data_IF_910883710423
#
_entry.id   IF_910883710423
#
_cell.length_a   1.000
_cell.length_b   1.000
_cell.length_c   1.000
_cell.angle_alpha   90.00
_cell.angle_beta   90.00
_cell.angle_gamma   90.00
#
_symmetry.space_group_name_H-M   'P 1'
#
loop_
_entity.id
_entity.type
_entity.pdbx_description
1 polymer ?
#
# COMPACT_ATOMS: atom_id res chain seq x y z
N UNK A 1 15.30 11.96 4.20
CA UNK A 1 14.30 11.06 4.83
C UNK A 1 14.15 9.96 3.83
N UNK A 2 13.18 8.80 4.10
CA UNK A 2 12.42 8.01 3.06
C UNK A 2 11.39 8.54 2.30
N UNK A 3 11.24 8.68 1.20
CA UNK A 3 10.37 8.86 0.49
C UNK A 3 9.04 7.54 0.71
N UNK A 4 7.98 7.85 1.27
CA UNK A 4 7.06 6.93 2.03
C UNK A 4 5.93 6.86 0.66
N UNK A 5 5.33 6.20 0.00
CA UNK A 5 4.40 5.88 -0.93
C UNK A 5 3.34 4.77 -0.76
N UNK A 6 1.89 5.09 -0.55
CA UNK A 6 0.88 4.22 -0.51
C UNK A 6 0.12 3.90 -1.69
N UNK A 7 0.18 2.65 -2.60
CA UNK A 7 -0.79 2.04 -3.15
C UNK A 7 -2.12 1.70 -3.27
N UNK A 8 -3.05 2.59 -3.45
CA UNK A 8 -4.45 2.60 -3.22
C UNK A 8 -5.60 2.66 -3.98
N UNK A 9 -6.59 1.55 -3.97
CA UNK A 9 -8.15 1.36 -4.91
C UNK A 9 -8.82 0.55 -3.90
N UNK A 10 -10.25 1.22 -3.41
CA UNK A 10 -11.22 0.24 -3.10
C UNK A 10 -11.39 -0.94 -3.67
N UNK A 11 -11.13 -1.06 -5.54
CA UNK A 11 -11.77 -2.33 -6.17
C UNK A 11 -10.73 -3.27 -5.58
N UNK A 12 -10.96 -4.56 -5.27
CA UNK A 12 -10.26 -5.60 -5.21
C UNK A 12 -9.70 -6.17 -6.49
N UNK A 13 -8.58 -6.62 -6.66
CA UNK A 13 -8.00 -6.93 -7.82
C UNK A 13 -7.01 -6.91 -8.79
N UNK A 14 -7.46 -4.99 -8.83
CA UNK A 14 -6.76 -4.24 -9.66
C UNK A 14 -5.02 -4.23 -9.68
N UNK A 15 -4.40 -4.73 -8.51
CA UNK A 15 -2.83 -4.85 -9.02
C UNK A 15 -2.14 -3.91 -7.91
N UNK A 16 -2.67 -3.62 -7.09
CA UNK A 16 -2.34 -2.85 -6.44
C UNK A 16 -0.95 -2.95 -5.59
N UNK A 17 -1.21 -4.31 -5.14
CA UNK A 17 0.44 -5.39 -4.26
C UNK A 17 1.22 -5.31 -5.43
N UNK A 18 1.02 -5.63 -6.41
CA UNK A 18 1.79 -6.22 -7.70
C UNK A 18 1.98 -4.68 -8.42
N UNK A 19 2.05 -4.00 -8.32
CA UNK A 19 2.62 -2.30 -8.47
C UNK A 19 3.48 -2.22 -7.43
N UNK A 20 2.81 -2.18 -6.10
CA UNK A 20 3.42 -1.75 -4.59
C UNK A 20 5.33 -2.52 -4.60
N UNK A 21 5.16 -3.94 -4.79
CA UNK A 21 6.18 -4.87 -4.83
C UNK A 21 7.31 -3.98 -6.00
N UNK A 22 6.69 -4.47 -7.18
CA UNK A 22 7.81 -4.48 -8.43
C UNK A 22 8.22 -2.90 -8.19
N UNK A 23 7.69 -2.05 -8.20
CA UNK A 23 7.96 -0.71 -7.78
C UNK A 23 9.36 -0.71 -6.83
N UNK A 24 9.43 -1.17 -5.37
CA UNK A 24 10.04 -1.12 -4.65
C UNK A 24 11.10 -2.50 -5.45
N UNK A 25 10.94 -3.33 -6.10
CA UNK A 25 11.85 -3.76 -6.24
C UNK A 25 12.87 -3.44 -8.03
N UNK A 26 12.31 -3.09 -8.46
CA UNK A 26 13.09 -2.10 -9.43
C UNK A 26 13.72 -0.93 -8.91
N UNK A 27 13.62 -0.29 -7.94
CA UNK A 27 14.17 0.94 -7.12
C UNK A 27 15.30 0.04 -6.26
N UNK A 28 15.12 -0.73 -5.71
CA UNK A 28 16.13 -1.83 -5.37
C UNK A 28 17.21 -1.97 -6.16
N UNK A 29 16.70 -2.43 -7.46
CA UNK A 29 17.90 -3.04 -8.65
C UNK A 29 18.87 -1.42 -9.12
N UNK A 30 18.40 -0.48 -8.94
CA UNK A 30 18.44 0.63 -9.09
C UNK A 30 19.82 1.54 -8.22
N UNK A 31 19.94 0.34 -7.06
CA UNK A 31 20.64 0.59 -6.04
C UNK A 31 19.88 1.49 -4.90
N UNK A 32 18.42 1.44 -4.59
CA UNK A 32 18.00 2.36 -3.41
C UNK A 32 17.69 1.09 -2.31
N UNK A 33 17.52 1.84 -1.54
CA UNK A 33 16.82 1.05 -0.07
C UNK A 33 15.99 1.37 0.25
N UNK A 34 15.22 0.01 -0.16
CA UNK A 34 13.79 -0.06 -0.04
C UNK A 34 12.91 -1.07 1.13
N UNK A 35 12.15 -0.11 1.45
CA UNK A 35 11.47 -1.00 2.51
C UNK A 35 9.57 -1.36 1.55
N UNK A 36 9.18 -2.42 1.76
CA UNK A 36 7.88 -2.91 1.84
C UNK A 36 7.31 -3.20 2.95
N UNK A 37 6.09 -2.33 3.25
CA UNK A 37 5.00 -2.23 4.43
C UNK A 37 4.13 -2.83 4.04
N UNK A 38 3.74 -4.46 4.54
CA UNK A 38 2.27 -5.00 4.30
C UNK A 38 1.35 -4.72 5.13
N UNK A 39 0.33 -4.19 4.97
CA UNK A 39 -0.82 -4.11 6.02
C UNK A 39 -1.89 -4.40 5.17
N UNK A 40 -1.91 -5.43 4.87
CA UNK A 40 -3.20 -6.06 4.25
C UNK A 40 -3.21 -7.63 4.53
N UNK A 41 -3.67 -7.70 5.52
CA UNK A 41 -4.23 -9.20 6.62
C UNK A 41 -4.68 -10.45 5.72
N UNK A 42 -4.54 -10.23 3.91
CA UNK A 42 -4.30 -11.12 3.34
C UNK A 42 -3.03 -11.47 3.25
N UNK A 43 -1.75 -10.83 3.16
CA UNK A 43 -0.51 -10.85 3.12
C UNK A 43 0.08 -11.56 1.88
N UNK A 44 -0.32 -10.92 0.64
CA UNK A 44 -0.06 -10.99 -0.70
C UNK A 44 1.17 -10.45 -0.67
N UNK A 45 1.50 -9.11 -0.45
CA UNK A 45 3.03 -9.01 -0.83
C UNK A 45 4.13 -9.42 -0.30
N UNK A 46 3.94 -10.17 1.72
CA UNK A 46 4.44 -10.92 1.84
C UNK A 46 5.02 -12.09 1.61
N UNK A 47 3.78 -13.06 1.24
CA UNK A 47 3.47 -13.82 0.38
C UNK A 47 5.12 -13.86 -1.01
N UNK A 48 4.53 -12.86 -1.62
CA UNK A 48 5.54 -13.00 -3.17
C UNK A 48 7.11 -12.55 -2.56
N UNK A 49 6.80 -11.52 -1.74
CA UNK A 49 8.75 -11.15 -1.26
C UNK A 49 9.24 -12.53 -0.63
N UNK A 50 8.82 -13.23 0.28
CA UNK A 50 9.30 -14.72 0.92
C UNK A 50 9.58 -15.60 0.07
N UNK A 51 9.31 -15.72 -1.34
CA UNK A 51 9.14 -16.80 -2.25
C UNK A 51 9.97 -15.81 -2.87
N UNK A 52 10.08 -14.60 -3.48
CA UNK A 52 11.55 -14.04 -3.62
C UNK A 52 12.66 -14.25 -2.86
N UNK A 53 12.96 -14.22 -1.34
CA UNK A 53 14.07 -14.22 -0.63
C UNK A 53 14.47 -15.73 -1.26
N UNK A 54 13.33 -17.10 -1.27
CA UNK A 54 13.73 -18.12 -1.38
C UNK A 54 14.48 -18.60 -2.87
N UNK A 55 14.06 -17.00 -3.52
CA UNK A 55 15.52 -17.89 -5.09
C UNK A 55 16.66 -17.30 -4.81
N UNK A 56 17.25 -16.49 -3.54
CA UNK A 56 18.31 -16.46 -3.45
C UNK A 56 19.12 -16.75 -2.09
N UNK A 57 18.12 -17.87 -1.44
CA UNK A 57 18.88 -18.13 0.04
C UNK A 57 17.58 -19.40 0.05
N UNK A 58 18.41 -20.30 0.34
CA UNK A 58 17.99 -21.66 0.78
C UNK A 58 17.73 -21.95 2.41
N UNK A 59 17.65 -20.88 2.99
CA UNK A 59 17.56 -20.63 4.35
C UNK A 59 15.91 -20.68 4.77
N UNK A 60 15.73 -21.20 5.54
CA UNK A 60 14.19 -21.72 6.16
C UNK A 60 14.09 -20.61 6.84
N UNK A 61 13.27 -19.58 6.85
CA UNK A 61 12.67 -18.55 6.73
C UNK A 61 11.82 -18.83 7.97
N UNK A 62 12.03 -18.27 9.14
CA UNK A 62 10.95 -18.08 10.53
C UNK A 62 11.45 -16.64 11.02
N UNK A 63 9.71 -15.95 11.45
CA UNK A 63 9.98 -15.16 12.21
C UNK A 63 9.08 -15.42 13.47
N UNK A 64 9.48 -14.58 14.29
CA UNK A 64 9.35 -14.87 15.82
C UNK A 64 8.17 -13.76 16.19
N UNK A 65 7.69 -12.77 15.19
CA UNK A 65 7.32 -11.99 15.34
C UNK A 65 6.45 -10.97 14.76
N UNK A 66 5.22 -10.69 14.40
CA UNK A 66 4.15 -10.04 13.01
C UNK A 66 4.06 -8.53 13.37
N UNK A 67 3.91 -8.18 12.52
CA UNK A 67 3.63 -6.52 12.68
C UNK A 67 2.77 -5.73 13.29
N UNK A 68 1.69 -6.74 13.16
CA UNK A 68 0.40 -6.87 14.36
C UNK A 68 1.39 -6.75 16.31
N UNK A 69 1.91 -8.25 16.07
CA UNK A 69 2.64 -7.78 17.54
C UNK A 69 3.49 -6.59 17.92
N UNK A 70 4.05 -6.40 16.63
CA UNK A 70 5.65 -5.51 16.87
C UNK A 70 4.73 -3.88 17.07
N UNK A 71 3.67 -3.55 16.45
CA UNK A 71 3.10 -2.64 16.65
C UNK A 71 1.92 -2.23 17.98
N UNK A 72 1.39 -3.57 18.61
CA UNK A 72 0.98 -4.15 20.36
C UNK A 72 2.28 -3.26 21.16
N UNK A 73 3.46 -3.82 20.82
CA UNK A 73 4.18 -3.43 21.66
C UNK A 73 4.85 -1.78 21.60
N UNK A 74 4.63 -1.66 20.40
CA UNK A 74 5.13 0.02 19.90
C UNK A 74 5.94 0.01 19.70
N UNK A 75 6.94 -0.49 18.66
CA UNK A 75 8.34 -1.07 18.46
C UNK A 75 8.16 -2.06 17.15
N UNK A 76 8.45 -1.16 16.23
CA UNK A 76 8.35 -2.23 15.14
C UNK A 76 9.99 -2.16 14.37
N UNK A 77 10.72 -1.55 14.52
CA UNK A 77 11.89 -1.32 14.40
C UNK A 77 13.21 -2.82 14.40
N UNK A 78 12.72 -3.81 15.19
CA UNK A 78 13.66 -4.91 15.06
C UNK A 78 12.79 -6.41 14.19
N UNK A 79 12.37 -5.73 13.28
CA UNK A 79 10.80 -6.98 12.72
C UNK A 79 11.21 -6.75 10.78
N UNK A 80 12.25 -5.80 10.68
CA UNK A 80 12.61 -5.78 9.65
C UNK A 80 13.52 -7.28 9.13
N UNK A 81 12.81 -7.74 7.53
CA UNK A 81 12.91 -8.89 6.94
C UNK A 81 13.50 -8.79 5.92
N UNK A 82 15.09 -8.93 5.65
CA UNK A 82 15.79 -8.66 4.52
C UNK A 82 15.49 -9.42 3.60
N UNK A 83 14.48 -9.22 2.02
CA UNK A 83 14.60 -10.33 1.37
C UNK A 83 15.73 -10.30 -0.15
N UNK A 84 16.56 -9.45 -0.18
CA UNK A 84 17.74 -9.28 -1.06
C UNK A 84 18.41 -8.07 -0.19
N UNK A 85 19.50 -7.90 -0.98
CA UNK A 85 20.49 -6.94 -0.82
C UNK A 85 19.63 -5.65 -1.04
N UNK A 86 19.67 -4.28 -0.06
CA UNK A 86 18.55 -3.12 -0.52
C UNK A 86 16.73 -3.22 -0.32
N UNK A 87 16.68 -4.75 -0.16
CA UNK A 87 15.32 -4.67 -0.34
C UNK A 87 14.83 -5.48 1.35
N UNK A 88 14.14 -4.70 1.75
CA UNK A 88 13.49 -5.26 3.14
C UNK A 88 11.86 -5.26 3.52
N UNK A 89 11.20 -6.23 4.24
CA UNK A 89 10.01 -6.63 4.09
C UNK A 89 9.63 -6.22 5.95
N UNK A 90 8.94 -5.56 6.27
CA UNK A 90 7.61 -5.29 7.05
C UNK A 90 6.87 -6.40 7.30
N UNK A 91 6.21 -7.55 7.44
CA UNK A 91 5.36 -8.39 6.96
C UNK A 91 4.04 -8.61 7.42
N UNK A 92 3.16 -8.79 7.23
CA UNK A 92 1.77 -8.97 7.46
C UNK A 92 1.35 -10.23 7.63
N UNK A 93 0.48 -10.76 8.79
CA UNK A 93 0.05 -12.11 8.87
C UNK A 93 -1.69 -11.73 9.16
N UNK A 94 -2.22 -12.86 9.28
CA UNK A 94 -3.63 -12.59 9.51
C UNK A 94 -4.02 -12.16 10.34
N UNK A 95 -3.35 -11.88 11.66
CA UNK A 95 -3.64 -11.68 13.08
C UNK A 95 -3.67 -9.85 12.97
N UNK A 96 -3.47 -9.12 11.50
CA UNK A 96 -3.59 -7.88 11.23
C UNK A 96 -4.95 -6.90 10.85
N UNK A 97 -5.40 -8.58 10.99
CA UNK A 97 -7.20 -8.20 11.04
C UNK A 97 -7.36 -7.35 12.04
N UNK A 98 -6.85 -7.16 13.17
CA UNK A 98 -7.30 -7.06 14.30
C UNK A 98 -6.42 -5.50 14.59
N UNK A 99 -6.13 -5.18 13.72
CA UNK A 99 -5.17 -3.66 13.70
C UNK A 99 -6.13 -2.06 14.23
N UNK A 100 -7.44 -2.59 13.58
CA UNK A 100 -8.53 -1.19 13.97
C UNK A 100 -9.30 -1.69 15.26
N UNK A 101 -9.23 -2.47 15.92
CA UNK A 101 -9.97 -3.27 17.09
C UNK A 101 -8.98 -2.65 18.31
N UNK A 102 -7.44 -2.88 17.65
CA UNK A 102 -6.49 -2.38 18.82
C UNK A 102 -6.48 -0.63 18.77
N UNK A 103 -6.35 -0.19 18.00
CA UNK A 103 -6.60 1.11 17.52
C UNK A 103 -7.98 1.63 18.58
N UNK A 104 -9.18 1.13 18.28
CA UNK A 104 -10.12 1.34 19.26
C UNK A 104 -10.09 0.93 20.57
N UNK A 105 -9.26 -0.11 20.80
CA UNK A 105 -9.02 -0.13 22.73
C UNK A 105 -7.91 0.52 23.17
N UNK A 106 -6.97 1.03 22.43
CA UNK A 106 -5.88 1.79 22.51
C UNK A 106 -6.33 2.88 22.79
N UNK A 107 -7.43 3.65 21.87
CA UNK A 107 -7.46 4.84 22.06
C UNK A 107 -9.04 5.55 22.31
N UNK A 108 -10.02 4.04 22.69
CA UNK A 108 -11.50 4.75 22.87
C UNK A 108 -12.26 4.32 21.50
N UNK A 109 -13.15 4.68 21.66
CA UNK A 109 -14.58 4.52 20.87
C UNK A 109 -15.37 5.62 20.92
N UNK A 110 -15.34 6.25 19.65
CA UNK A 110 -16.48 7.67 19.79
C UNK A 110 -17.42 7.73 18.29
N UNK A 111 -18.25 8.54 18.73
CA UNK A 111 -19.46 8.74 17.50
C UNK A 111 -19.16 9.55 17.09
N UNK A 112 -19.64 9.62 15.57
CA UNK A 112 -19.49 10.92 14.83
C UNK A 112 -20.05 12.47 15.64
N UNK A 113 -20.92 11.82 16.40
CA UNK A 113 -22.05 13.28 16.84
C UNK A 113 -20.95 14.06 18.06
N UNK A 114 -19.67 13.27 18.46
CA UNK A 114 -19.16 13.72 19.85
C UNK A 114 -17.97 15.05 19.46
N UNK A 115 -18.20 15.87 19.97
CA UNK A 115 -17.38 17.04 19.66
C UNK A 115 -16.15 16.58 19.48
N UNK A 116 -15.04 15.45 20.41
CA UNK A 116 -13.72 14.97 20.24
C UNK A 116 -13.73 13.68 19.50
N UNK A 117 -14.84 13.83 18.47
CA UNK A 117 -14.84 12.21 17.64
C UNK A 117 -13.54 12.58 16.26
N UNK A 118 -13.31 13.88 16.12
CA UNK A 118 -11.99 14.09 14.73
C UNK A 118 -10.68 14.21 15.44
N UNK A 119 -10.48 14.74 16.72
CA UNK A 119 -9.59 14.93 17.58
C UNK A 119 -8.90 13.47 17.91
N UNK A 120 -9.79 12.74 18.42
CA UNK A 120 -9.55 10.91 18.71
C UNK A 120 -9.63 10.27 17.04
N UNK A 121 -10.28 10.12 16.27
CA UNK A 121 -9.81 9.84 15.01
C UNK A 121 -8.20 10.29 14.64
N UNK A 122 -8.21 11.09 14.39
CA UNK A 122 -7.02 11.68 14.23
C UNK A 122 -5.64 11.11 14.83
N UNK A 123 -6.42 10.75 16.35
CA UNK A 123 -5.04 10.21 17.10
C UNK A 123 -4.48 8.99 16.50
N UNK A 124 -5.86 7.81 16.45
CA UNK A 124 -6.00 6.99 16.50
C UNK A 124 -4.90 6.44 14.77
N UNK A 125 -5.31 6.95 13.62
CA UNK A 125 -5.10 6.97 12.40
C UNK A 125 -3.90 7.50 12.32
N UNK A 126 -2.99 8.22 13.21
CA UNK A 126 -1.91 8.54 13.03
C UNK A 126 -0.88 7.82 14.20
N UNK A 127 -1.05 6.34 14.64
CA UNK A 127 -0.47 5.56 15.63
C UNK A 127 0.46 4.84 14.57
N UNK A 128 0.74 4.21 13.66
CA UNK A 128 1.19 4.13 12.70
C UNK A 128 2.32 4.70 12.08
N UNK A 129 2.15 5.76 11.96
CA UNK A 129 2.81 6.61 11.49
C UNK A 129 4.02 7.45 12.54
N UNK A 130 3.47 7.40 13.81
CA UNK A 130 4.48 7.50 14.71
C UNK A 130 5.77 6.54 14.73
N UNK A 131 4.79 5.21 14.38
CA UNK A 131 6.34 3.84 14.64
C UNK A 131 7.05 3.92 13.15
N UNK A 132 6.37 4.18 11.93
CA UNK A 132 6.90 4.28 10.52
C UNK A 132 8.38 5.32 11.12
N UNK A 133 7.86 6.25 11.52
CA UNK A 133 8.73 7.76 11.67
C UNK A 133 10.29 7.23 12.00
N UNK A 134 10.99 6.42 12.97
CA UNK A 134 12.73 6.02 12.89
C UNK A 134 13.00 5.24 12.19
N UNK A 135 12.12 4.61 11.16
CA UNK A 135 12.71 3.56 9.93
C UNK A 135 12.16 4.26 8.43
N UNK A 136 12.27 6.21 8.21
CA UNK A 136 12.11 6.79 7.19
C UNK A 136 13.87 7.29 7.56
N UNK A 137 14.78 6.71 8.42
CA UNK A 137 16.46 7.23 8.76
C UNK A 137 16.92 5.85 7.49
N UNK A 138 16.70 5.26 7.62
CA UNK A 138 17.35 3.57 7.15
C UNK A 138 16.85 3.58 5.65
N UNK A 139 16.08 4.06 5.06
CA UNK A 139 15.81 3.78 3.55
C UNK A 139 15.61 4.80 2.67
N UNK A 140 15.44 4.47 1.51
CA UNK A 140 15.26 5.84 0.66
C UNK A 140 13.90 6.12 0.40
N UNK A 141 13.18 4.83 0.14
CA UNK A 141 11.84 4.85 -0.28
C UNK A 141 10.99 3.62 0.51
N UNK A 142 10.38 3.76 0.87
CA UNK A 142 9.06 2.96 1.90
C UNK A 142 7.57 2.59 0.85
N UNK A 143 7.31 1.71 0.79
CA UNK A 143 6.00 1.54 -0.41
C UNK A 143 5.20 0.42 0.44
N UNK A 144 3.95 1.26 1.02
CA UNK A 144 2.77 0.34 1.65
C UNK A 144 2.05 -0.07 1.38
N UNK A 145 1.67 -1.56 1.34
CA UNK A 145 0.50 -2.26 0.72
C UNK A 145 -0.74 -2.01 1.33
N UNK A 146 -2.06 -1.97 0.97
CA UNK A 146 -3.22 -1.84 1.49
C UNK A 146 -4.31 -2.78 0.86
N UNK A 147 -5.45 -3.13 1.93
CA UNK A 147 -6.21 -3.25 1.84
C UNK A 147 -7.28 -3.17 0.61
N UNK A 148 -8.16 -3.30 -0.15
CA UNK A 148 -9.15 -2.68 -0.80
C UNK A 148 -10.26 -2.27 -0.21
N UNK A 149 -9.90 -1.98 1.15
CA UNK A 149 -11.64 -1.87 2.01
C UNK A 149 -11.13 -0.21 2.52
N UNK A 150 -12.43 0.41 2.77
CA UNK A 150 -12.40 1.58 3.80
C UNK A 150 -11.77 1.33 5.30
N UNK A 151 -10.97 1.65 5.74
CA UNK A 151 -10.97 1.18 7.20
C UNK A 151 -9.48 1.96 7.81
N UNK A 152 -9.49 1.77 9.28
CA UNK A 152 -8.39 2.37 10.13
C UNK A 152 -6.85 1.92 9.43
N UNK A 153 -6.83 1.02 8.56
CA UNK A 153 -6.04 0.23 7.88
C UNK A 153 -5.41 0.91 6.70
N UNK A 154 -6.31 1.49 6.20
CA UNK A 154 -5.92 2.62 4.89
C UNK A 154 -5.62 3.54 5.20
N UNK A 155 -6.75 4.25 6.50
CA UNK A 155 -5.88 5.90 6.64
C UNK A 155 -5.15 5.67 7.10
N UNK A 156 -4.62 5.06 8.06
CA UNK A 156 -3.11 5.02 8.53
C UNK A 156 -1.75 4.98 7.71
N UNK A 157 -1.86 4.37 6.79
CA UNK A 157 -0.95 4.17 5.74
C UNK A 157 -1.60 5.23 5.37
N UNK A 158 -2.10 5.45 4.75
CA UNK A 158 -1.88 7.12 3.64
C UNK A 158 -1.47 8.54 4.70
N UNK A 159 -2.09 8.53 6.26
CA UNK A 159 -1.16 9.20 6.80
C UNK A 159 0.53 9.61 7.36
N UNK A 160 0.74 7.61 6.72
CA UNK A 160 2.15 7.58 6.73
C UNK A 160 2.81 8.01 5.75
N UNK A 161 2.02 8.11 4.67
CA UNK A 161 2.71 8.57 3.26
C UNK A 161 3.04 9.70 3.27
N UNK A 162 4.00 9.82 2.14
CA UNK A 162 4.48 11.43 1.22
C UNK A 162 3.26 11.46 0.27
N UNK A 163 3.46 10.33 -0.58
CA UNK A 163 2.70 10.41 -1.52
C UNK A 163 1.71 8.94 -1.44
N UNK A 164 0.47 9.20 -2.35
CA UNK A 164 -0.34 7.89 -2.36
C UNK A 164 -0.39 8.18 -4.34
N UNK A 165 -0.54 6.96 -4.78
CA UNK A 165 -0.86 6.22 -6.25
C UNK A 165 -2.02 5.69 -6.40
N UNK A 166 -3.21 6.06 -7.05
CA UNK A 166 -4.14 5.52 -7.35
C UNK A 166 -4.07 4.43 -8.11
N UNK A 167 -4.31 3.17 -8.20
CA UNK A 167 -4.13 2.45 -9.43
C UNK A 167 -5.75 2.42 -10.10
N UNK A 168 -5.88 2.33 -11.16
CA UNK A 168 -7.02 2.45 -11.99
C UNK A 168 -6.87 1.09 -13.55
N UNK A 169 -8.08 0.50 -13.11
CA UNK A 169 -7.90 -0.92 -13.87
C UNK A 169 -9.21 -0.13 -15.16
N UNK A 170 -9.19 -0.42 -16.23
CA UNK A 170 -10.27 -0.08 -17.53
C UNK A 170 -11.69 -0.95 -17.26
N UNK A 171 -12.19 -0.70 -15.64
CA UNK A 171 -13.33 -1.14 -15.85
C UNK A 171 -14.29 -0.22 -15.03
N UNK A 172 -15.53 -0.21 -15.71
CA UNK A 172 -16.75 0.61 -14.74
C UNK A 172 -16.17 0.56 -12.93
N UNK A 173 -16.75 -0.25 -12.52
CA UNK A 173 -16.37 -0.89 -11.04
C UNK A 173 -15.07 -0.50 -10.17
N UNK A 174 -14.01 -0.75 -11.24
CA UNK A 174 -12.64 -0.37 -11.02
C UNK A 174 -12.31 1.48 -10.66
N UNK A 175 -13.37 2.16 -11.67
CA UNK A 175 -13.36 3.34 -11.61
C UNK A 175 -14.67 4.26 -10.23
N UNK A 176 -15.55 3.53 -10.11
CA UNK A 176 -16.13 3.95 -8.87
C UNK A 176 -15.64 3.96 -7.52
N UNK A 177 -14.36 3.06 -7.32
CA UNK A 177 -13.65 2.30 -6.09
C UNK A 177 -12.72 3.58 -6.08
N UNK A 178 -12.49 4.09 -7.54
CA UNK A 178 -11.39 5.13 -7.17
C UNK A 178 -11.70 6.57 -6.88
N UNK A 179 -12.85 6.64 -7.68
CA UNK A 179 -13.69 7.91 -7.04
C UNK A 179 -14.09 8.22 -5.62
N UNK A 180 -14.73 6.72 -5.22
CA UNK A 180 -15.04 6.48 -3.49
C UNK A 180 -13.40 7.06 -2.54
N UNK A 181 -11.98 6.21 -3.58
CA UNK A 181 -11.10 6.49 -2.97
C UNK A 181 -10.82 7.79 -2.80
N UNK A 182 -10.87 8.40 -3.76
CA UNK A 182 -10.10 9.87 -3.88
C UNK A 182 -11.09 10.96 -3.01
N UNK A 183 -12.09 10.43 -3.09
CA UNK A 183 -13.54 11.20 -1.68
C UNK A 183 -12.95 11.17 -0.30
N UNK A 184 -12.47 9.89 0.21
CA UNK A 184 -11.86 10.08 0.99
C UNK A 184 -10.69 10.13 1.61
N UNK A 185 -9.03 10.46 0.45
CA UNK A 185 -7.91 11.13 0.57
C UNK A 185 -8.86 12.58 0.90
N UNK A 186 -9.67 12.45 0.31
CA UNK A 186 -9.69 14.22 0.24
C UNK A 186 -10.38 14.76 2.01
N UNK A 187 -11.25 13.94 2.60
CA UNK A 187 -11.35 13.88 4.05
C UNK A 187 -10.48 13.66 4.76
N UNK A 188 -9.50 12.59 4.32
CA UNK A 188 -8.07 12.70 5.50
C UNK A 188 -7.77 14.05 5.24
N UNK A 189 -7.27 14.43 3.58
CA UNK A 189 -6.80 15.83 3.99
C UNK A 189 -7.23 16.72 4.83
N UNK A 190 -8.75 17.27 4.72
CA UNK A 190 -9.24 18.26 4.96
C UNK A 190 -9.63 18.03 6.74
N UNK A 191 -10.02 17.14 7.02
CA UNK A 191 -10.65 16.81 8.58
C UNK A 191 -9.58 15.95 9.46
N UNK A 192 -8.49 15.68 9.17
CA UNK A 192 -7.18 14.58 9.85
C UNK A 192 -5.98 15.08 9.74
N UNK A 193 -5.95 16.21 9.52
CA UNK A 193 -4.34 16.84 8.89
C UNK A 193 -3.72 16.23 8.39
N UNK A 194 -4.20 15.17 7.16
CA UNK A 194 -3.54 14.54 6.59
C UNK A 194 -2.56 15.26 5.38
N UNK A 195 -1.06 14.79 5.20
CA UNK A 195 0.25 15.48 4.42
C UNK A 195 0.56 14.38 3.48
N UNK A 196 0.23 14.35 3.13
CA UNK A 196 0.43 13.56 1.29
C UNK A 196 -0.13 14.39 -0.09
N UNK A 197 0.49 13.70 -0.98
CA UNK A 197 0.16 14.71 -2.55
C UNK A 197 -0.30 13.51 -2.80
N UNK A 198 -1.10 13.01 -3.84
CA UNK A 198 -1.93 12.54 -5.06
C UNK A 198 -0.77 12.32 -6.31
N UNK A 199 0.04 11.35 -6.25
CA UNK A 199 1.00 11.26 -6.98
C UNK A 199 0.38 11.28 -8.58
N UNK A 200 -0.96 10.72 -8.05
CA UNK A 200 -1.43 10.30 -9.84
C UNK A 200 -2.27 8.67 -9.64
N UNK A 201 -3.27 8.99 -11.24
CA UNK A 201 -3.70 7.72 -11.30
C UNK A 201 -2.87 7.15 -12.50
N UNK A 202 -2.45 5.31 -11.94
CA UNK A 202 -2.28 4.32 -12.96
C UNK A 202 -2.86 3.68 -13.68
N UNK A 203 -3.12 3.53 -15.04
CA UNK A 203 -3.70 2.85 -15.95
C UNK A 203 -3.23 1.51 -15.78
N UNK A 204 -4.07 0.50 -15.46
CA UNK A 204 -3.14 -0.67 -15.12
C UNK A 204 -4.29 -1.72 -15.68
N UNK A 205 -3.72 -2.87 -16.33
CA UNK A 205 -4.12 -4.11 -16.57
C UNK A 205 -5.39 -4.01 -17.82
N UNK A 206 -4.44 -3.40 -18.78
CA UNK A 206 -5.12 -3.15 -20.17
C UNK A 206 -5.16 -4.56 -20.64
N UNK A 207 -6.76 -5.18 -20.95
CA UNK A 207 -7.18 -5.73 -21.47
C UNK A 207 -6.91 -6.11 -23.33
N UNK A 208 -6.67 -4.59 -23.64
CA UNK A 208 -6.14 -4.80 -25.08
C UNK A 208 -8.02 -4.34 -25.90
N UNK A 209 -8.70 -3.86 -25.27
CA UNK A 209 -10.50 -3.94 -25.57
C UNK A 209 -10.51 -2.16 -25.96
N UNK A 210 -9.61 -1.91 -27.28
CA UNK A 210 -9.63 -0.54 -26.99
C UNK A 210 -10.46 0.48 -26.78
N UNK A 211 -12.07 0.23 -27.19
CA UNK A 211 -13.37 1.10 -26.58
C UNK A 211 -13.58 0.56 -25.47
N UNK A 212 -13.52 0.12 -24.61
CA UNK A 212 -13.84 0.00 -23.14
C UNK A 212 -12.46 0.74 -22.60
N UNK A 213 -11.38 0.59 -23.10
CA UNK A 213 -10.26 0.76 -22.34
C UNK A 213 -10.14 2.38 -22.47
N UNK A 214 -10.47 3.12 -23.57
CA UNK A 214 -10.56 4.63 -23.80
C UNK A 214 -12.09 4.93 -23.05
N UNK A 215 -12.77 4.35 -23.41
CA UNK A 215 -14.00 5.14 -22.66
C UNK A 215 -13.90 5.50 -20.90
N UNK A 216 -13.64 4.07 -20.46
CA UNK A 216 -13.11 4.21 -18.83
C UNK A 216 -11.92 5.12 -18.64
N UNK A 217 -10.70 5.70 -19.50
CA UNK A 217 -9.67 6.15 -19.58
C UNK A 217 -10.44 7.89 -19.66
N UNK A 218 -11.17 8.08 -20.70
CA UNK A 218 -11.82 9.13 -21.09
C UNK A 218 -12.42 9.83 -19.77
N UNK A 219 -13.60 8.76 -18.61
CA UNK A 219 -13.90 9.51 -17.88
C UNK A 219 -12.96 9.52 -16.65
N UNK A 220 -12.08 8.94 -16.35
CA UNK A 220 -11.27 9.05 -15.30
C UNK A 220 -10.69 9.90 -15.92
N UNK A 221 -10.20 10.74 -17.09
CA UNK A 221 -9.22 11.89 -17.34
C UNK A 221 -10.74 13.30 -16.86
N UNK A 222 -12.06 12.97 -16.91
CA UNK A 222 -12.87 14.06 -16.94
C UNK A 222 -13.25 14.57 -15.04
N UNK A 223 -12.53 13.30 -14.43
CA UNK A 223 -12.70 13.15 -12.92
C UNK A 223 -11.75 13.52 -12.66
N UNK A 224 -10.44 13.10 -12.73
CA UNK A 224 -9.58 13.24 -12.36
C UNK A 224 -8.08 14.45 -12.67
N UNK A 225 -8.30 14.91 -14.02
CA UNK A 225 -7.96 15.54 -14.68
C UNK A 225 -6.74 15.06 -15.66
N UNK A 226 -6.23 15.74 -16.78
CA UNK A 226 -5.62 14.90 -17.55
C UNK A 226 -3.95 14.80 -16.93
N UNK A 227 -3.39 15.67 -16.33
CA UNK A 227 -2.17 16.10 -15.95
C UNK A 227 -2.36 15.27 -14.30
N UNK A 228 -3.05 14.56 -14.19
CA UNK A 228 -2.70 13.53 -12.66
C UNK A 228 -2.65 12.05 -13.55
N UNK A 229 -3.16 11.85 -14.98
CA UNK A 229 -3.03 10.95 -15.14
C UNK A 229 -1.87 10.27 -15.78
N UNK A 230 -0.80 9.20 -15.41
CA UNK A 230 0.08 8.56 -16.16
C UNK A 230 -0.16 8.27 -17.38
N UNK A 231 0.68 8.59 -18.29
CA UNK A 231 1.06 8.45 -19.46
C UNK A 231 1.38 6.81 -19.80
N UNK A 232 2.34 6.04 -18.87
CA UNK A 232 2.37 5.10 -19.48
C UNK A 232 1.06 4.47 -18.70
N UNK A 233 0.91 3.39 -19.10
CA UNK A 233 -0.08 2.47 -18.98
C UNK A 233 0.26 1.47 -19.09
N UNK A 234 0.01 0.51 -17.72
CA UNK A 234 0.66 -1.28 -17.24
C UNK A 234 -0.79 -2.04 -18.21
N UNK A 235 0.24 -3.23 -19.12
CA UNK A 235 -0.58 -3.95 -20.14
C UNK A 235 -0.73 -5.36 -18.95
N UNK A 236 -2.31 -5.83 -19.07
CA UNK A 236 -1.99 -7.06 -18.56
C UNK A 236 -1.33 -8.10 -18.78
N UNK A 237 -0.31 -8.44 -18.16
CA UNK A 237 0.99 -9.58 -18.53
C UNK A 237 0.97 -10.82 -17.18
N UNK A 238 0.72 -11.32 -18.71
CA UNK A 238 0.16 -13.74 -17.48
C UNK A 238 1.65 -13.55 -16.76
N UNK A 239 2.51 -13.20 -16.79
CA UNK A 239 3.85 -12.92 -16.06
C UNK A 239 3.92 -13.18 -14.98
N UNK A 240 3.22 -12.03 -14.47
CA UNK A 240 2.83 -11.18 -13.37
C UNK A 240 2.26 -12.19 -12.56
N UNK A 241 1.57 -13.34 -12.76
CA UNK A 241 0.51 -14.02 -12.23
C UNK A 241 1.41 -15.23 -11.82
N UNK A 242 2.60 -15.39 -12.39
CA UNK A 242 3.33 -16.83 -11.86
C UNK A 242 3.98 -16.03 -10.92
N UNK A 243 4.75 -15.12 -10.80
CA UNK A 243 5.24 -14.51 -9.41
C UNK A 243 4.58 -14.61 -8.35
N UNK A 244 3.24 -14.95 -8.46
CA UNK A 244 2.44 -15.63 -7.01
C UNK A 244 3.02 -16.43 -6.60
N UNK A 245 3.78 -17.40 -7.41
CA UNK A 245 3.84 -18.78 -7.12
C UNK A 245 5.65 -19.10 -6.94
N UNK A 246 6.18 -18.21 -7.84
CA UNK A 246 7.68 -18.06 -7.64
C UNK A 246 8.65 -17.29 -6.93
N UNK A 247 7.45 -15.82 -6.89
CA UNK A 247 8.78 -15.23 -6.33
C UNK A 247 8.66 -14.21 -7.87
N UNK A 248 9.30 -13.02 -7.27
CA UNK A 248 9.49 -11.97 -8.40
C UNK A 248 11.06 -12.63 -9.05
N UNK A 249 10.98 -12.73 -9.98
CA UNK A 249 11.95 -13.65 -11.15
C UNK A 249 13.11 -13.14 -12.73
N UNK A 250 13.63 -12.79 -12.61
CA UNK A 250 14.03 -12.14 -14.30
C UNK A 250 14.49 -13.20 -15.27
N UNK A 251 14.12 -14.57 -14.27
CA UNK A 251 14.24 -15.82 -15.58
C UNK A 251 13.22 -16.54 -15.87
N UNK A 252 12.54 -16.83 -17.00
CA UNK A 252 11.51 -17.34 -17.67
C UNK A 252 11.33 -18.96 -17.81
#
# INVERSE_FOLDING_TARGET
>A
MAITLTVGNYKGGVGKTKNNILNAYELTKKGYKTLVVDLDPQANATTVLLRTKKLHSDEVFSFDKTLMTAIKEGDISDIETEIMPNLSLLLSYIDFANYSTFLDLTYGLVEETDPSFNKITTTKINHFKQLLTPLKAKYDYIFIDVPPTKSYITDSAVLASDYVLIVLQTQELSLDGAIEYLNDLQKLANEYNGNFEIFGILPVLMDGNASLDNFVLENATQVFGEENIFNTKIPNMARLKRFDNTGITEYD
#
